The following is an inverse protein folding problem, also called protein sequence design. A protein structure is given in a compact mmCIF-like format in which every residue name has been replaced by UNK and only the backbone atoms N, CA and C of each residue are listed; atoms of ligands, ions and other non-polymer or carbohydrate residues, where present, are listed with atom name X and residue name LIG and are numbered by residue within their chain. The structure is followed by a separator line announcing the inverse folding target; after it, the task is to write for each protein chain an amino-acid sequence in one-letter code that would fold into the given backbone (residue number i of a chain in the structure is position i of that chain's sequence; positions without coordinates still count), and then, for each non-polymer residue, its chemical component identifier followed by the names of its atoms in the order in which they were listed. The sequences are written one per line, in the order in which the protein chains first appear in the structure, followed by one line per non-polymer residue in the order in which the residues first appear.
data_IF_347492892521
#
_entry.id   IF_347492892521
#
_cell.length_a   1.000
_cell.length_b   1.000
_cell.length_c   1.000
_cell.angle_alpha   90.00
_cell.angle_beta   90.00
_cell.angle_gamma   90.00
#
_symmetry.space_group_name_H-M   'P 1'
#
loop_
_entity.id
_entity.type
_entity.pdbx_description
1 polymer ?
#
# COMPACT_ATOMS: atom_id res chain seq x y z
N UNK A 1 16.39 20.95 -16.91
CA UNK A 1 15.55 20.01 -15.63
C UNK A 1 15.12 18.58 -15.93
N UNK A 2 15.49 18.08 -14.90
CA UNK A 2 15.24 16.43 -15.25
C UNK A 2 14.16 16.66 -14.60
N UNK A 3 13.44 16.10 -15.15
CA UNK A 3 11.69 15.68 -14.92
C UNK A 3 11.71 14.35 -14.33
N UNK A 4 12.84 13.42 -14.66
CA UNK A 4 12.42 12.07 -14.18
C UNK A 4 13.05 11.89 -12.57
N UNK A 5 11.79 11.15 -11.86
CA UNK A 5 12.21 11.21 -10.49
C UNK A 5 13.32 10.37 -9.92
N UNK A 6 14.45 10.52 -9.39
CA UNK A 6 15.35 10.39 -9.31
C UNK A 6 15.21 9.07 -8.55
N UNK A 7 16.00 8.36 -8.53
CA UNK A 7 16.00 6.59 -8.27
C UNK A 7 17.09 6.89 -6.80
N UNK A 8 16.02 6.44 -6.32
CA UNK A 8 17.66 6.69 -4.96
C UNK A 8 18.36 5.81 -5.00
N UNK A 9 19.51 6.31 -4.86
CA UNK A 9 20.65 4.92 -4.69
C UNK A 9 20.43 4.34 -3.83
N UNK A 10 20.17 2.82 -4.24
CA UNK A 10 20.17 1.79 -3.12
C UNK A 10 21.25 1.75 -2.57
N UNK A 11 20.67 2.18 -1.08
CA UNK A 11 21.67 1.76 0.48
C UNK A 11 22.14 0.45 0.17
N UNK A 12 23.54 0.32 0.65
CA UNK A 12 24.16 -0.78 0.62
C UNK A 12 23.90 -1.46 2.01
N UNK A 13 22.94 -2.28 2.42
CA UNK A 13 22.63 -3.20 3.54
C UNK A 13 23.73 -4.10 4.51
N UNK A 14 24.27 -3.95 5.77
CA UNK A 14 25.01 -5.09 6.27
C UNK A 14 23.96 -6.61 5.77
N UNK A 15 25.22 -7.81 5.92
CA UNK A 15 24.65 -8.99 6.01
C UNK A 15 23.45 -9.18 6.84
N UNK A 16 23.62 -8.65 8.35
CA UNK A 16 22.81 -9.13 9.10
C UNK A 16 21.39 -8.09 9.26
N UNK A 17 21.55 -6.90 8.59
CA UNK A 17 20.23 -6.19 8.37
C UNK A 17 19.61 -6.77 7.14
N UNK A 18 20.40 -7.41 5.94
CA UNK A 18 19.64 -8.11 4.84
C UNK A 18 18.80 -9.44 5.37
N UNK A 19 19.41 -10.06 6.15
CA UNK A 19 19.16 -11.24 7.35
C UNK A 19 17.96 -10.95 7.75
N UNK A 20 17.62 -9.71 8.77
CA UNK A 20 16.76 -9.36 9.54
C UNK A 20 15.27 -8.64 8.53
N UNK A 21 15.51 -8.25 7.23
CA UNK A 21 14.47 -7.75 6.10
C UNK A 21 13.94 -9.16 5.62
N UNK A 22 15.16 -9.78 5.02
CA UNK A 22 14.75 -11.59 4.44
C UNK A 22 13.75 -11.95 5.41
N UNK A 23 14.08 -12.28 7.02
CA UNK A 23 13.07 -13.12 7.30
C UNK A 23 11.90 -12.45 8.40
N UNK A 24 11.70 -11.19 8.09
CA UNK A 24 10.46 -9.83 8.09
C UNK A 24 9.65 -10.57 7.39
N UNK A 25 10.04 -10.37 6.05
CA UNK A 25 9.48 -10.53 4.48
C UNK A 25 8.65 -12.39 4.72
N UNK A 26 9.57 -13.11 5.14
CA UNK A 26 9.29 -14.39 5.40
C UNK A 26 7.87 -14.85 5.97
N UNK A 27 8.40 -14.46 7.55
CA UNK A 27 7.35 -14.75 8.53
C UNK A 27 6.40 -13.90 8.75
N UNK A 28 5.79 -12.78 7.74
CA UNK A 28 4.77 -12.43 7.58
C UNK A 28 4.78 -10.89 8.58
N UNK A 29 5.63 -10.51 8.90
CA UNK A 29 6.11 -8.91 9.44
C UNK A 29 6.31 -9.19 10.88
N UNK A 30 6.71 -10.35 11.38
CA UNK A 30 7.04 -10.60 12.74
C UNK A 30 8.32 -10.01 13.31
N UNK A 31 8.26 -8.71 13.80
CA UNK A 31 9.82 -8.12 14.16
C UNK A 31 10.44 -8.93 15.05
N UNK A 32 9.92 -9.46 16.34
CA UNK A 32 10.72 -10.39 17.08
C UNK A 32 11.44 -11.37 16.85
N UNK A 33 10.49 -12.29 16.13
CA UNK A 33 11.08 -13.45 15.40
C UNK A 33 12.31 -12.88 14.03
N UNK A 34 12.04 -11.55 13.43
CA UNK A 34 12.99 -11.42 12.88
C UNK A 34 14.77 -11.38 13.22
N UNK A 35 14.40 -10.50 14.45
CA UNK A 35 15.65 -10.61 15.27
C UNK A 35 15.98 -11.54 16.02
N UNK A 36 15.42 -12.18 15.81
CA UNK A 36 16.32 -13.98 16.72
C UNK A 36 17.10 -14.19 15.54
N UNK A 37 16.26 -14.74 14.15
CA UNK A 37 16.92 -15.24 13.33
C UNK A 37 18.28 -14.09 12.57
N UNK A 38 18.27 -13.02 12.69
CA UNK A 38 19.15 -12.06 12.25
C UNK A 38 20.16 -11.92 13.30
N UNK A 39 20.18 -12.48 14.59
CA UNK A 39 21.30 -12.10 15.46
C UNK A 39 20.98 -10.82 16.57
N UNK A 40 19.82 -10.42 16.26
CA UNK A 40 19.72 -8.81 17.16
C UNK A 40 18.99 -9.05 18.16
N UNK A 41 19.22 -8.48 19.48
CA UNK A 41 18.10 -7.81 20.74
C UNK A 41 16.86 -7.55 20.18
N UNK A 42 15.94 -7.77 21.13
CA UNK A 42 14.79 -7.63 20.93
C UNK A 42 14.46 -6.05 21.14
N UNK A 43 15.23 -5.11 22.13
CA UNK A 43 15.48 -4.03 21.97
C UNK A 43 15.74 -3.39 21.09
N UNK A 44 16.61 -3.69 20.15
CA UNK A 44 17.09 -3.20 18.81
C UNK A 44 15.47 -3.07 17.84
N UNK A 45 14.52 -3.70 17.93
CA UNK A 45 13.17 -3.50 17.16
C UNK A 45 13.57 -2.08 16.60
N UNK A 46 13.02 -0.81 17.72
CA UNK A 46 12.85 0.09 17.04
C UNK A 46 14.03 1.09 16.79
N UNK A 47 14.78 0.86 16.54
CA UNK A 47 16.09 1.01 16.12
C UNK A 47 16.10 0.72 14.74
N UNK A 48 15.85 -0.57 14.29
CA UNK A 48 15.70 -1.11 13.07
C UNK A 48 14.33 -1.08 11.99
N UNK A 49 13.19 -0.30 13.02
CA UNK A 49 12.25 0.26 12.04
C UNK A 49 12.87 1.77 11.64
N UNK A 50 12.94 2.41 12.36
CA UNK A 50 13.78 3.67 11.82
C UNK A 50 14.72 3.23 10.94
N UNK A 51 15.59 2.90 10.72
CA UNK A 51 16.92 2.53 10.18
C UNK A 51 16.61 1.99 8.84
N UNK A 52 15.67 1.11 8.86
CA UNK A 52 15.25 0.59 7.74
C UNK A 52 13.94 0.90 7.23
N UNK A 53 13.06 1.68 6.94
CA UNK A 53 11.98 2.19 7.31
C UNK A 53 11.36 2.14 5.40
N UNK A 54 12.97 2.74 4.85
CA UNK A 54 12.60 2.55 3.57
C UNK A 54 12.04 1.46 2.30
N UNK A 55 13.24 0.39 3.07
CA UNK A 55 13.36 -0.83 2.68
C UNK A 55 12.18 -1.82 3.27
N UNK A 56 12.11 -1.46 4.40
CA UNK A 56 10.74 -2.37 4.71
C UNK A 56 9.31 -1.95 4.15
N UNK A 57 9.47 -0.76 3.55
CA UNK A 57 7.97 0.11 2.92
C UNK A 57 8.20 -0.73 1.46
N UNK A 58 9.46 -0.25 0.91
CA UNK A 58 9.74 -0.86 -0.28
C UNK A 58 9.23 -3.08 -0.16
N UNK A 59 9.78 -3.41 0.58
CA UNK A 59 9.11 -4.98 0.75
C UNK A 59 7.85 -5.31 0.18
N UNK A 60 7.37 -3.85 1.43
CA UNK A 60 6.11 -4.34 1.69
C UNK A 60 4.92 -3.94 0.12
N UNK A 61 5.50 -2.98 -0.50
CA UNK A 61 5.24 -2.42 -1.80
C UNK A 61 5.48 -3.81 -2.56
N UNK A 62 6.16 -4.55 -3.12
CA UNK A 62 6.72 -6.05 -3.49
C UNK A 62 5.77 -6.85 -3.63
N UNK A 63 5.35 -7.27 -1.81
CA UNK A 63 4.66 -8.22 -1.46
C UNK A 63 3.24 -7.92 -2.45
N UNK A 64 2.48 -6.14 -2.28
CA UNK A 64 1.32 -6.35 -2.63
C UNK A 64 1.27 -6.10 -4.33
N UNK A 65 2.46 -5.85 -5.06
CA UNK A 65 2.26 -5.99 -6.19
C UNK A 65 2.21 -7.56 -7.08
N UNK A 66 3.23 -8.26 -6.47
CA UNK A 66 2.69 -9.96 -6.49
C UNK A 66 1.54 -10.58 -5.51
N UNK A 67 0.93 -9.62 -5.01
CA UNK A 67 -0.44 -9.90 -5.09
C UNK A 67 -1.40 -9.58 -5.69
N UNK A 68 -1.14 -8.54 -6.35
CA UNK A 68 -1.84 -7.78 -7.39
C UNK A 68 -2.59 -8.71 -8.32
N UNK A 69 -1.30 -9.83 -8.90
CA UNK A 69 -1.63 -10.77 -10.26
C UNK A 69 -2.15 -11.59 -9.57
N UNK A 70 -2.26 -12.24 -8.54
CA UNK A 70 -3.28 -12.90 -7.90
C UNK A 70 -4.56 -12.50 -8.24
N UNK A 71 -4.39 -11.03 -7.51
CA UNK A 71 -6.37 -10.67 -7.30
C UNK A 71 -6.83 -10.32 -9.05
N UNK A 72 -5.96 -9.89 -9.56
CA UNK A 72 -6.14 -9.99 -11.16
C UNK A 72 -6.49 -11.06 -11.69
N UNK A 73 -5.71 -11.96 -11.58
CA UNK A 73 -6.16 -13.95 -12.03
C UNK A 73 -7.41 -14.42 -11.40
N UNK A 74 -7.60 -13.77 -10.03
CA UNK A 74 -9.16 -14.68 -9.60
C UNK A 74 -10.30 -13.38 -10.10
N UNK A 75 -10.11 -12.12 -10.20
CA UNK A 75 -11.31 -11.42 -11.04
C UNK A 75 -11.73 -11.83 -12.64
N UNK A 76 -10.57 -12.28 -13.45
CA UNK A 76 -10.86 -13.14 -14.44
C UNK A 76 -10.93 -14.57 -14.39
N UNK A 77 -10.32 -15.10 -13.29
CA UNK A 77 -11.28 -16.33 -13.41
C UNK A 77 -12.62 -16.31 -12.78
N UNK A 78 -12.88 -15.49 -11.84
CA UNK A 78 -14.17 -15.12 -11.68
C UNK A 78 -15.33 -15.02 -12.50
N UNK A 79 -14.82 -14.33 -13.89
CA UNK A 79 -15.72 -13.27 -15.28
C UNK A 79 -16.34 -15.16 -15.88
N UNK A 80 -14.85 -16.06 -15.95
CA UNK A 80 -15.12 -17.16 -16.56
C UNK A 80 -15.83 -18.51 -16.20
N UNK A 81 -16.00 -18.41 -14.73
CA UNK A 81 -16.83 -19.50 -13.85
C UNK A 81 -18.16 -19.18 -14.14
N UNK A 82 -19.00 -20.21 -14.88
CA UNK A 82 -20.33 -20.40 -14.64
C UNK A 82 -20.73 -21.00 -12.93
N UNK A 83 -19.79 -20.84 -12.08
CA UNK A 83 -19.98 -21.40 -10.82
C UNK A 83 -19.93 -20.18 -9.83
N UNK A 84 -20.14 -19.69 -8.54
CA UNK A 84 -20.17 -18.82 -8.06
C UNK A 84 -19.80 -20.12 -6.87
N UNK A 85 -18.84 -20.44 -6.16
CA UNK A 85 -18.69 -21.03 -5.24
C UNK A 85 -19.12 -20.48 -3.43
N UNK A 86 -19.19 -20.70 -2.72
CA UNK A 86 -19.15 -20.04 -1.53
C UNK A 86 -18.03 -19.40 -1.18
N UNK A 87 -18.12 -18.14 -0.55
CA UNK A 87 -16.99 -17.81 -0.08
C UNK A 87 -16.07 -17.33 -1.47
N UNK A 88 -16.74 -17.32 -2.93
CA UNK A 88 -15.81 -16.36 -3.77
C UNK A 88 -16.18 -14.94 -3.74
N UNK A 89 -17.71 -14.40 -3.48
CA UNK A 89 -17.58 -12.96 -3.39
C UNK A 89 -16.38 -12.34 -2.39
N UNK A 90 -16.32 -13.27 -1.24
CA UNK A 90 -15.52 -12.41 -0.04
C UNK A 90 -14.06 -12.46 -1.19
N UNK A 91 -13.54 -13.84 -1.28
CA UNK A 91 -12.56 -13.63 -2.18
C UNK A 91 -12.10 -12.43 -3.11
N UNK A 92 -13.48 -12.15 -3.98
CA UNK A 92 -13.46 -11.02 -5.18
C UNK A 92 -13.22 -9.91 -4.35
N UNK A 93 -14.07 -9.55 -3.11
CA UNK A 93 -13.87 -8.28 -2.50
C UNK A 93 -12.33 -7.88 -2.07
N UNK A 94 -11.74 -9.09 -1.65
CA UNK A 94 -10.40 -9.32 -1.23
C UNK A 94 -9.45 -9.06 -2.28
N UNK A 95 -9.78 -9.52 -3.38
CA UNK A 95 -8.82 -9.05 -4.95
C UNK A 95 -9.30 -7.74 -5.27
N UNK A 96 -9.88 -7.13 -5.32
CA UNK A 96 -10.60 -6.28 -6.06
C UNK A 96 -10.09 -4.76 -4.66
N UNK A 97 -10.50 -4.89 -3.75
CA UNK A 97 -9.84 -3.80 -2.48
C UNK A 97 -8.06 -3.92 -2.98
N UNK A 98 -7.48 -5.16 -2.89
CA UNK A 98 -5.96 -4.96 -3.23
C UNK A 98 -5.52 -4.11 -4.63
N UNK A 99 -6.37 -4.68 -5.62
CA UNK A 99 -6.18 -3.83 -7.07
C UNK A 99 -6.23 -2.65 -6.71
N UNK A 100 -6.91 -1.92 -6.10
CA UNK A 100 -7.67 -0.35 -5.41
C UNK A 100 -6.45 -0.15 -5.18
N UNK A 101 -5.98 -0.92 -4.00
CA UNK A 101 -4.48 0.02 -3.20
C UNK A 101 -3.50 0.05 -3.99
N UNK A 102 -3.14 -0.89 -5.31
CA UNK A 102 -2.16 -0.49 -5.97
C UNK A 102 -2.41 0.19 -7.09
N UNK A 103 -3.75 0.70 -7.22
CA UNK A 103 -4.07 1.84 -8.36
C UNK A 103 -4.43 1.14 -9.32
N UNK A 104 -4.83 -0.07 -9.64
CA UNK A 104 -5.36 -0.72 -10.57
C UNK A 104 -6.56 -1.04 -10.61
N UNK A 105 -7.51 -0.67 -9.41
CA UNK A 105 -9.01 -0.78 -9.11
C UNK A 105 -9.49 0.47 -9.84
N UNK A 106 -11.53 0.05 -9.51
CA UNK A 106 -11.90 1.70 -9.78
C UNK A 106 -11.57 2.51 -8.99
N UNK A 107 -10.79 4.01 -9.59
CA UNK A 107 -10.81 5.31 -9.36
C UNK A 107 -12.29 5.69 -8.93
N UNK A 108 -12.32 5.65 -7.48
CA UNK A 108 -13.63 6.55 -7.30
C UNK A 108 -12.33 8.16 -7.08
N UNK A 109 -12.99 8.64 -8.05
CA UNK A 109 -13.19 10.01 -8.02
C UNK A 109 -13.86 10.60 -7.05
N UNK A 110 -13.03 10.39 -5.61
CA UNK A 110 -13.32 11.01 -4.90
C UNK A 110 -13.01 12.66 -5.17
N UNK A 111 -13.51 13.19 -5.81
CA UNK A 111 -13.98 14.43 -5.78
C UNK A 111 -14.38 14.66 -3.88
N UNK A 112 -13.53 14.12 -3.30
CA UNK A 112 -13.00 14.81 -2.15
C UNK A 112 -12.65 15.93 -2.35
N UNK A 113 -13.84 16.73 -2.12
CA UNK A 113 -13.25 18.41 -2.04
C UNK A 113 -12.15 18.36 -1.52
N UNK A 114 -10.90 18.27 -1.90
CA UNK A 114 -9.68 19.05 -1.50
C UNK A 114 -10.25 19.91 -0.79
N UNK A 115 -11.02 20.54 -1.51
CA UNK A 115 -10.74 22.44 -0.89
C UNK A 115 -11.33 22.20 0.48
N UNK A 116 -12.19 21.61 1.08
CA UNK A 116 -12.57 20.99 2.47
C UNK A 116 -11.43 21.15 3.62
N UNK A 117 -9.99 20.75 2.87
CA UNK A 117 -9.21 20.43 3.77
C UNK A 117 -8.50 21.62 3.35
N UNK A 118 -8.32 22.59 2.82
CA UNK A 118 -7.78 23.81 3.00
C UNK A 118 -8.43 25.10 2.91
N UNK A 119 -9.45 24.92 3.74
CA UNK A 119 -10.35 25.68 4.57
C UNK A 119 -10.95 26.56 3.39
N UNK A 120 -10.48 26.14 3.21
CA UNK A 120 -11.33 26.23 2.41
C UNK A 120 -12.16 26.32 2.67
N UNK A 121 -12.78 26.40 2.30
CA UNK A 121 -13.08 26.55 2.08
C UNK A 121 -13.43 26.44 1.31
N UNK A 122 -14.07 26.59 1.38
CA UNK A 122 -14.41 27.19 0.38
C UNK A 122 -15.72 26.77 0.66
N UNK A 123 -16.81 27.04 0.69
CA UNK A 123 -16.97 27.66 0.28
C UNK A 123 -17.92 27.90 -0.34
N UNK A 124 -18.46 27.61 -0.39
CA UNK A 124 -18.89 28.23 -1.00
C UNK A 124 -19.76 27.91 -0.98
N UNK A 125 -19.89 28.34 -1.25
CA UNK A 125 -20.66 28.70 -2.16
C UNK A 125 -20.80 28.73 -2.28
N UNK A 126 -21.07 28.58 -1.67
CA UNK A 126 -21.89 29.14 -1.98
C UNK A 126 -22.64 29.12 -2.86
N UNK A 127 -22.47 29.36 -2.20
CA UNK A 127 -22.75 30.18 -3.59
C UNK A 127 -23.31 30.04 -3.79
N UNK A 128 -23.08 30.25 -3.54
CA UNK A 128 -23.72 30.24 -3.79
C UNK A 128 -23.96 30.59 -4.14
N UNK A 129 -23.73 30.63 -3.84
CA UNK A 129 -24.64 31.33 -3.79
C UNK A 129 -24.88 31.77 -4.50
N UNK A 130 -25.15 31.61 -4.29
CA UNK A 130 -25.42 32.73 -4.38
C UNK A 130 -25.92 33.13 -4.66
N UNK A 131 -26.04 33.10 -4.60
CA UNK A 131 -26.47 33.94 -4.62
C UNK A 131 -27.09 34.77 -4.97
N UNK A 132 -26.86 34.78 -5.20
CA UNK A 132 -27.91 35.81 -5.38
C UNK A 132 -27.90 36.48 -5.57
N UNK A 133 -28.39 36.65 -5.37
CA UNK A 133 -29.19 37.10 -5.01
C UNK A 133 -29.02 38.18 -5.77
N UNK A 134 -28.87 38.19 -5.72
CA UNK A 134 -29.32 39.01 -6.47
C UNK A 134 -29.27 40.65 -6.20
#
# INVERSE_FOLDING_TARGET
MNLLPQQRKKRELSDKQQSFLTALFENGGNFSRACEVAGYSQGSIGHLKESLADEIIDGARNILAGGAVKAANKIVATIDSPEIERGDNIRLQAAESLLNRVGLGKQETHNVNVQAVHGVVLLPPKKEMVIENG
#
